data_IF_535797082055
#
_entry.id   IF_535797082055
#
_cell.length_a   1.000
_cell.length_b   1.000
_cell.length_c   1.000
_cell.angle_alpha   90.00
_cell.angle_beta   90.00
_cell.angle_gamma   90.00
#
_symmetry.space_group_name_H-M   'P 1'
#
loop_
_entity.id
_entity.type
_entity.pdbx_description
1 polymer ?
#
# COMPACT_ATOMS: atom_id res chain seq x y z
N UNK A 1 1.54 -7.16 -9.14
CA UNK A 1 0.35 -7.55 -9.63
C UNK A 1 -0.81 -7.93 -10.09
N UNK A 2 0.21 -8.68 -11.36
CA UNK A 2 -0.79 -9.44 -12.54
C UNK A 2 -1.67 -8.82 -13.20
N UNK A 3 -1.68 -7.43 -13.26
CA UNK A 3 -2.59 -6.55 -14.10
C UNK A 3 -2.55 -7.11 -15.41
N UNK A 4 -3.18 -6.81 -16.11
CA UNK A 4 -3.12 -6.42 -17.21
C UNK A 4 -4.58 -5.62 -18.36
N UNK A 5 -4.77 -5.87 -19.28
CA UNK A 5 -5.63 -4.82 -20.30
C UNK A 5 -7.17 -5.60 -19.91
N UNK A 6 -7.12 -6.43 -19.24
CA UNK A 6 -8.90 -6.83 -19.09
C UNK A 6 -8.96 -6.21 -17.41
N UNK A 7 -8.21 -5.52 -16.45
CA UNK A 7 -8.80 -5.08 -15.31
C UNK A 7 -9.58 -3.68 -15.71
N UNK A 8 -10.73 -3.78 -14.41
CA UNK A 8 -11.48 -2.34 -14.04
C UNK A 8 -11.34 -2.14 -13.00
N UNK A 9 -10.23 -1.54 -12.74
CA UNK A 9 -10.04 -0.92 -10.96
C UNK A 9 -11.21 0.40 -10.81
N UNK A 10 -11.58 -0.07 -9.95
CA UNK A 10 -12.98 0.76 -9.05
C UNK A 10 -11.74 2.21 -8.35
N UNK A 11 -11.66 3.45 -8.99
CA UNK A 11 -11.01 4.67 -8.27
C UNK A 11 -11.63 5.29 -7.23
N UNK A 12 -11.37 5.09 -5.78
CA UNK A 12 -12.36 5.28 -4.62
C UNK A 12 -11.57 6.70 -4.21
N UNK A 13 -9.79 6.33 -4.13
CA UNK A 13 -9.08 7.16 -3.79
C UNK A 13 -8.80 8.56 -4.60
N UNK A 14 -8.81 9.43 -3.78
CA UNK A 14 -8.39 11.38 -4.28
C UNK A 14 -7.17 11.01 -5.01
N UNK A 15 -7.06 11.78 -6.36
CA UNK A 15 -5.81 11.98 -6.65
C UNK A 15 -4.67 12.62 -6.54
N UNK A 16 -5.26 13.66 -5.49
CA UNK A 16 -4.18 14.48 -4.68
C UNK A 16 -3.12 13.63 -3.64
N UNK A 17 -3.89 11.96 -3.84
CA UNK A 17 -3.19 11.46 -2.75
C UNK A 17 -2.42 10.31 -3.20
N UNK A 18 -1.15 9.98 -3.49
CA UNK A 18 -0.27 9.34 -4.40
C UNK A 18 -1.01 7.91 -4.82
N UNK A 19 -1.45 7.24 -3.44
CA UNK A 19 -2.37 5.69 -3.35
C UNK A 19 -2.93 6.46 -4.88
N UNK A 20 -3.91 6.83 -4.71
CA UNK A 20 -4.87 7.21 -5.94
C UNK A 20 -4.20 7.54 -7.04
N UNK A 21 -3.50 8.02 -7.34
CA UNK A 21 -2.21 8.25 -8.70
C UNK A 21 -1.70 6.75 -8.88
N UNK A 22 -1.35 6.52 -7.96
CA UNK A 22 -0.38 4.71 -8.22
C UNK A 22 -1.58 3.68 -9.06
N UNK A 23 -2.85 3.97 -8.13
CA UNK A 23 -3.74 3.07 -8.94
C UNK A 23 -4.21 3.32 -10.82
N UNK A 24 -4.35 4.50 -10.76
CA UNK A 24 -4.12 4.85 -12.27
C UNK A 24 -3.10 4.92 -13.13
N UNK A 25 -2.08 5.00 -12.60
CA UNK A 25 -0.84 5.02 -13.49
C UNK A 25 -0.94 3.08 -13.87
N UNK A 26 -0.95 2.79 -12.70
CA UNK A 26 -0.60 1.52 -13.13
C UNK A 26 -1.11 0.67 -13.70
N UNK A 27 -2.65 0.92 -13.77
CA UNK A 27 -3.59 0.29 -14.76
C UNK A 27 -3.32 1.30 -16.05
N UNK A 28 -3.58 1.91 -15.95
CA UNK A 28 -3.45 2.81 -17.47
C UNK A 28 -1.96 2.51 -18.22
N UNK A 29 -1.07 1.98 -17.25
CA UNK A 29 0.48 1.45 -18.14
C UNK A 29 -0.30 -0.03 -18.74
N UNK A 30 -0.93 -0.62 -17.88
CA UNK A 30 -1.58 -1.90 -19.18
C UNK A 30 -2.48 -2.19 -19.74
N UNK A 31 -2.95 -0.64 -20.09
CA UNK A 31 -4.22 -0.36 -20.75
C UNK A 31 -5.64 -0.62 -20.39
N UNK A 32 -5.35 -1.02 -19.19
CA UNK A 32 -7.02 -1.15 -18.60
C UNK A 32 -8.04 0.05 -18.43
N UNK A 33 -9.24 -0.10 -18.32
CA UNK A 33 -10.73 1.09 -18.21
C UNK A 33 -10.44 1.25 -16.83
N UNK A 34 -10.05 2.33 -16.55
CA UNK A 34 -10.23 2.80 -15.18
C UNK A 34 -11.72 3.24 -14.84
N UNK A 35 -12.84 2.35 -13.60
CA UNK A 35 -13.91 3.05 -13.45
C UNK A 35 -13.73 4.56 -12.14
N UNK A 36 -14.49 5.50 -12.56
CA UNK A 36 -14.50 6.96 -12.04
C UNK A 36 -15.99 7.16 -11.47
N UNK A 37 -15.81 6.53 -9.90
CA UNK A 37 -17.22 7.02 -9.25
C UNK A 37 -17.05 8.05 -8.31
N UNK A 38 -17.82 8.60 -7.58
CA UNK A 38 -18.27 9.77 -6.94
C UNK A 38 -18.81 9.72 -5.56
N UNK A 39 -19.90 8.69 -5.86
CA UNK A 39 -20.74 7.63 -4.88
C UNK A 39 -20.10 7.29 -3.79
N UNK A 40 -20.40 7.22 -2.34
CA UNK A 40 -20.15 6.68 -1.25
C UNK A 40 -20.01 5.44 -1.34
N UNK A 41 -19.18 4.34 -0.51
CA UNK A 41 -19.42 3.08 -0.13
C UNK A 41 -20.90 2.70 0.54
N UNK A 42 -21.15 3.41 1.36
CA UNK A 42 -22.37 3.52 2.24
C UNK A 42 -23.95 3.44 1.11
N UNK A 43 -23.62 4.26 -0.11
CA UNK A 43 -24.60 4.41 -0.95
C UNK A 43 -24.85 3.16 -1.69
N UNK A 44 -26.41 2.56 -1.91
CA UNK A 44 -26.51 1.29 -2.70
C UNK A 44 -26.59 1.21 -4.02
N UNK A 45 -26.12 2.79 -4.78
CA UNK A 45 -25.88 2.83 -6.34
C UNK A 45 -24.52 2.50 -6.23
N UNK A 46 -23.21 3.16 -4.98
CA UNK A 46 -22.16 2.53 -5.41
C UNK A 46 -21.67 1.04 -5.82
N UNK A 47 -22.78 0.39 -4.98
CA UNK A 47 -22.48 -0.93 -5.64
C UNK A 47 -23.40 -1.70 -6.99
N UNK A 48 -24.43 -0.97 -6.93
CA UNK A 48 -24.77 -1.16 -8.59
C UNK A 48 -24.06 -0.77 -9.15
N UNK A 49 -23.09 0.53 -9.29
CA UNK A 49 -22.57 0.70 -10.34
C UNK A 49 -20.67 -0.28 -10.26
N UNK A 50 -20.91 -0.31 -9.60
CA UNK A 50 -19.17 -1.55 -9.14
C UNK A 50 -19.69 -3.04 -9.67
N UNK A 51 -20.55 -3.43 -9.39
CA UNK A 51 -21.35 -4.82 -9.91
C UNK A 51 -21.61 -4.56 -11.80
N UNK A 52 -22.62 -3.64 -12.08
CA UNK A 52 -23.14 -3.20 -13.40
C UNK A 52 -21.58 -2.64 -13.95
N UNK A 53 -20.42 -2.03 -13.91
CA UNK A 53 -19.25 -2.08 -14.65
C UNK A 53 -18.44 -3.09 -14.28
N UNK A 54 -18.50 -4.29 -13.79
CA UNK A 54 -17.96 -5.38 -13.80
C UNK A 54 -16.43 -4.93 -12.87
N UNK A 55 -16.41 -4.23 -11.50
CA UNK A 55 -14.91 -3.92 -11.37
C UNK A 55 -14.32 -5.06 -10.92
N UNK A 56 -13.01 -5.12 -11.60
CA UNK A 56 -12.19 -6.40 -10.91
C UNK A 56 -11.17 -6.30 -9.68
N UNK A 57 -10.94 -4.70 -9.52
CA UNK A 57 -9.87 -4.56 -8.34
C UNK A 57 -10.66 -3.09 -7.42
N UNK A 58 -10.16 -3.26 -6.06
CA UNK A 58 -10.50 -2.41 -5.36
C UNK A 58 -9.13 -2.10 -4.62
N UNK A 59 -9.00 -0.84 -4.21
CA UNK A 59 -7.74 -0.07 -3.79
C UNK A 59 -8.28 0.58 -2.67
N UNK A 60 -7.95 0.08 -1.20
CA UNK A 60 -8.52 1.21 0.17
C UNK A 60 -7.46 1.53 0.94
N UNK A 61 -7.76 2.41 1.91
CA UNK A 61 -6.95 2.29 3.38
C UNK A 61 -7.51 1.91 4.16
N UNK A 62 -6.90 1.52 5.74
CA UNK A 62 -7.43 1.03 6.30
C UNK A 62 -9.16 1.50 6.89
N UNK A 63 -9.01 2.67 6.57
CA UNK A 63 -10.87 2.98 7.11
C UNK A 63 -11.69 2.38 5.87
N UNK A 64 -11.47 2.35 4.69
CA UNK A 64 -11.80 1.69 3.37
C UNK A 64 -12.59 0.30 4.28
N UNK A 65 -11.72 -0.49 4.23
CA UNK A 65 -11.73 -1.75 5.07
C UNK A 65 -12.87 -1.81 5.94
N UNK A 66 -12.56 -0.94 6.88
CA UNK A 66 -13.62 -1.18 8.05
C UNK A 66 -14.85 -0.39 7.29
N UNK A 67 -15.00 0.45 7.04
CA UNK A 67 -16.34 0.35 5.85
C UNK A 67 -16.96 -0.56 5.25
N UNK A 68 -15.81 -1.22 4.56
CA UNK A 68 -16.74 -2.56 3.99
C UNK A 68 -16.78 -3.38 4.91
N UNK A 69 -16.35 -3.52 5.90
CA UNK A 69 -17.09 -5.04 6.97
C UNK A 69 -18.07 -4.25 7.52
N UNK A 70 -18.26 -3.17 7.97
CA UNK A 70 -19.70 -2.87 8.53
C UNK A 70 -20.97 -2.62 7.69
N UNK A 71 -20.30 -2.34 6.08
CA UNK A 71 -21.65 -2.84 4.80
C UNK A 71 -21.72 -4.47 4.74
N UNK A 72 -20.97 -5.32 5.37
CA UNK A 72 -21.33 -6.95 5.38
C UNK A 72 -20.43 -7.39 4.04
N UNK A 73 -19.71 -6.63 3.28
CA UNK A 73 -18.45 -7.32 2.34
C UNK A 73 -18.74 -8.20 1.99
N UNK A 74 -18.58 -9.49 3.15
CA UNK A 74 -18.22 -10.74 3.04
C UNK A 74 -19.75 -11.65 2.59
N UNK A 75 -20.75 -10.76 2.50
CA UNK A 75 -22.04 -11.18 2.23
C UNK A 75 -22.27 -11.06 0.51
N UNK A 76 -21.76 -9.91 -0.15
CA UNK A 76 -21.43 -9.48 -1.28
C UNK A 76 -21.61 -10.41 -2.17
N UNK A 77 -22.54 -10.51 -3.49
CA UNK A 77 -21.98 -11.59 -4.47
C UNK A 77 -21.12 -10.55 -6.06
N UNK A 78 -19.86 -10.71 -5.58
CA UNK A 78 -19.28 -9.72 -6.26
C UNK A 78 -17.88 -10.62 -7.28
N UNK A 79 -18.59 -11.10 -8.30
CA UNK A 79 -17.76 -12.16 -9.09
C UNK A 79 -16.81 -11.77 -9.83
N UNK A 80 -16.80 -10.82 -10.72
CA UNK A 80 -15.60 -9.96 -11.07
C UNK A 80 -14.57 -9.16 -10.55
N UNK A 81 -14.87 -9.17 -8.92
CA UNK A 81 -13.68 -8.52 -7.90
C UNK A 81 -13.08 -9.78 -7.45
N UNK A 82 -11.30 -9.37 -8.17
CA UNK A 82 -10.68 -10.98 -8.28
C UNK A 82 -9.34 -10.22 -7.38
N UNK A 83 -8.93 -8.81 -6.79
CA UNK A 83 -7.80 -7.98 -6.58
C UNK A 83 -8.34 -7.11 -5.34
N UNK A 84 -8.27 -7.34 -3.97
CA UNK A 84 -8.16 -5.96 -3.33
C UNK A 84 -6.76 -5.91 -2.79
N UNK A 85 -6.69 -4.29 -2.35
CA UNK A 85 -5.02 -3.94 -2.11
C UNK A 85 -5.51 -2.70 -0.99
N UNK A 86 -4.67 -2.99 0.28
CA UNK A 86 -4.86 -2.31 1.52
C UNK A 86 -3.16 -1.00 1.47
N UNK A 87 -3.18 -0.38 1.40
CA UNK A 87 -2.05 0.48 2.20
C UNK A 87 -2.28 2.29 2.75
N UNK A 88 -1.22 2.67 3.14
CA UNK A 88 -1.49 4.05 3.70
C UNK A 88 -1.84 3.88 4.72
N UNK A 89 -1.53 3.20 5.81
CA UNK A 89 -1.72 2.70 7.03
C UNK A 89 -1.48 1.78 7.81
N UNK A 90 -1.43 1.44 9.02
CA UNK A 90 -1.43 0.17 9.71
C UNK A 90 -2.81 -0.33 9.74
N UNK A 91 -3.13 -1.52 9.11
CA UNK A 91 -4.80 -2.25 9.58
C UNK A 91 -4.93 -3.02 10.62
N UNK A 92 -5.80 -2.96 11.62
CA UNK A 92 -5.94 -3.90 12.62
C UNK A 92 -5.75 -5.61 12.08
N UNK A 93 -5.05 -5.76 12.81
CA UNK A 93 -4.62 -7.42 12.73
C UNK A 93 -5.63 -8.12 12.02
N UNK A 94 -6.50 -8.75 12.72
CA UNK A 94 -7.99 -9.17 13.21
C UNK A 94 -8.73 -9.03 12.06
N UNK A 95 -8.86 -7.55 11.25
CA UNK A 95 -9.89 -7.08 9.86
C UNK A 95 -8.71 -7.41 8.79
N UNK A 96 -6.84 -7.25 9.12
CA UNK A 96 -6.80 -7.69 7.97
C UNK A 96 -6.25 -9.66 7.28
N UNK A 97 -6.38 -9.93 8.29
CA UNK A 97 -6.97 -11.41 8.22
C UNK A 97 -7.85 -11.87 7.68
N UNK A 98 -9.00 -11.37 8.53
CA UNK A 98 -10.24 -11.88 7.47
C UNK A 98 -10.25 -11.37 5.84
N UNK A 99 -9.85 -10.11 5.44
CA UNK A 99 -9.86 -10.06 4.54
C UNK A 99 -8.94 -10.60 3.60
N UNK A 100 -7.76 -11.22 4.08
CA UNK A 100 -7.08 -12.36 3.12
C UNK A 100 -7.64 -13.60 3.35
N UNK A 101 -7.58 -13.90 4.58
CA UNK A 101 -8.91 -15.73 4.45
C UNK A 101 -10.34 -15.62 3.48
N UNK A 102 -11.12 -14.50 3.32
CA UNK A 102 -11.77 -14.09 2.67
C UNK A 102 -11.21 -14.30 1.22
N UNK A 103 -10.41 -13.53 0.50
CA UNK A 103 -9.66 -13.16 -0.64
C UNK A 103 -9.34 -15.13 -0.88
N UNK A 104 -8.18 -15.65 -0.26
CA UNK A 104 -7.85 -16.90 -0.13
C UNK A 104 -9.56 -18.02 -0.61
N UNK A 105 -10.26 -17.61 0.24
CA UNK A 105 -11.54 -19.22 0.25
C UNK A 105 -12.24 -18.42 -0.97
N UNK A 106 -12.30 -17.37 -1.62
CA UNK A 106 -13.44 -17.26 -3.18
C UNK A 106 -12.05 -16.81 -4.40
N UNK A 107 -10.50 -17.54 -4.27
CA UNK A 107 -10.17 -17.36 -5.40
C UNK A 107 -9.56 -16.15 -5.63
N UNK A 108 -9.60 -15.12 -5.22
CA UNK A 108 -9.21 -13.84 -5.11
C UNK A 108 -7.67 -13.41 -4.44
N UNK A 109 -7.34 -12.37 -4.36
CA UNK A 109 -6.05 -11.53 -3.98
C UNK A 109 -6.47 -10.62 -3.47
N UNK A 110 -5.24 -10.80 -2.17
CA UNK A 110 -5.48 -9.59 -1.19
C UNK A 110 -4.04 -9.60 -1.11
N UNK A 111 -3.86 -7.96 -1.21
CA UNK A 111 -2.36 -7.46 -1.32
C UNK A 111 -1.96 -6.42 0.09
N UNK A 112 -1.33 -6.49 1.25
CA UNK A 112 -0.96 -5.44 1.75
C UNK A 112 -0.01 -4.30 1.15
N UNK A 113 0.30 -2.87 1.08
CA UNK A 113 1.23 -2.48 0.59
C UNK A 113 1.75 -1.77 1.44
N UNK A 114 2.94 -1.10 1.08
CA UNK A 114 3.87 -0.07 2.31
C UNK A 114 4.33 1.40 0.84
N UNK A 115 4.17 2.32 1.35
CA UNK A 115 4.66 3.15 0.56
C UNK A 115 4.56 5.01 1.27
N UNK A 116 5.51 5.65 0.39
CA UNK A 116 5.38 6.99 1.32
C UNK A 116 5.56 8.25 -0.24
N UNK A 117 4.48 9.07 0.20
CA UNK A 117 4.85 10.13 -1.27
C UNK A 117 6.34 10.74 -1.47
N UNK A 118 7.48 10.13 -0.82
CA UNK A 118 8.91 10.71 -0.81
C UNK A 118 9.47 9.65 -1.89
N UNK A 119 8.91 8.11 -1.64
CA UNK A 119 9.08 7.30 -3.18
C UNK A 119 8.22 6.98 -3.81
N UNK A 120 7.25 6.37 -3.28
CA UNK A 120 5.66 5.58 -4.18
C UNK A 120 5.05 5.11 -2.89
N UNK A 121 3.53 5.59 -3.74
CA UNK A 121 2.56 4.68 -2.80
C UNK A 121 2.92 3.32 -2.45
N UNK A 122 3.79 2.64 -3.34
CA UNK A 122 4.31 0.84 -3.62
C UNK A 122 5.53 0.99 -3.39
N UNK A 123 6.03 1.37 -2.44
CA UNK A 123 7.45 0.61 -1.98
C UNK A 123 8.18 -0.78 -1.38
N UNK A 124 6.79 -1.17 -1.21
CA UNK A 124 6.62 -2.50 -0.94
C UNK A 124 5.54 -3.31 -0.98
N UNK A 125 5.32 -4.52 -0.82
CA UNK A 125 3.96 -5.09 -1.24
C UNK A 125 4.38 -6.81 -0.39
N UNK A 126 2.93 -7.58 0.38
CA UNK A 126 3.38 -8.76 1.13
C UNK A 126 2.40 -9.68 -0.67
N UNK A 127 3.03 -10.00 -0.75
CA UNK A 127 2.64 -11.30 -2.06
C UNK A 127 1.49 -12.02 -0.92
N UNK A 128 0.21 -12.24 -1.98
CA UNK A 128 -1.36 -13.40 -1.58
C UNK A 128 -0.80 -14.05 -0.82
N UNK A 129 0.31 -15.14 -1.28
CA UNK A 129 0.36 -16.82 -0.52
C UNK A 129 0.62 -16.23 0.71
N UNK A 130 1.22 -15.21 1.46
CA UNK A 130 1.96 -14.64 2.52
C UNK A 130 1.01 -14.30 3.24
N UNK A 131 -0.29 -13.55 2.71
CA UNK A 131 -0.92 -12.74 3.22
C UNK A 131 -1.84 -13.23 4.49
N UNK A 132 -1.75 -14.19 5.01
CA UNK A 132 -2.63 -15.22 6.15
C UNK A 132 -0.94 -15.23 6.64
N UNK A 133 0.19 -15.86 6.84
CA UNK A 133 1.13 -16.33 7.70
C UNK A 133 1.85 -15.38 7.63
N UNK A 134 2.15 -13.87 6.83
CA UNK A 134 2.83 -12.46 7.84
C UNK A 134 2.00 -12.07 7.76
N UNK A 135 0.53 -11.80 8.24
CA UNK A 135 -0.05 -10.74 8.43
C UNK A 135 -0.09 -9.93 9.02
N UNK A 136 0.09 -8.74 8.96
CA UNK A 136 0.68 -7.69 9.43
C UNK A 136 1.97 -7.24 8.94
N UNK A 137 2.74 -7.99 7.93
CA UNK A 137 3.78 -7.42 7.33
C UNK A 137 3.55 -6.65 6.41
N UNK A 138 4.52 -5.82 5.57
CA UNK A 138 4.66 -5.24 4.75
C UNK A 138 5.17 -5.70 3.18
N UNK A 139 5.78 -7.02 2.96
CA UNK A 139 6.31 -7.86 2.41
C UNK A 139 7.85 -7.32 2.55
N UNK A 140 7.97 -7.44 1.07
CA UNK A 140 9.38 -6.94 0.56
C UNK A 140 9.65 -6.13 -0.19
N UNK A 141 10.34 -5.41 -0.76
CA UNK A 141 10.30 -4.34 -1.98
C UNK A 141 10.17 -4.61 -3.04
N UNK A 142 9.45 -3.70 -3.76
CA UNK A 142 8.67 -3.58 -5.19
C UNK A 142 10.39 -4.09 -6.19
N UNK A 143 10.15 -4.62 -7.03
CA UNK A 143 11.18 -4.82 -8.39
C UNK A 143 11.81 -3.84 -8.49
N UNK A 144 13.59 -3.91 -8.76
CA UNK A 144 14.61 -2.60 -8.54
C UNK A 144 14.30 -1.93 -8.01
N UNK A 145 14.08 -2.18 -6.21
CA UNK A 145 14.20 -1.05 -5.31
C UNK A 145 14.68 -2.49 -3.98
N UNK A 146 15.11 -1.58 -2.94
CA UNK A 146 15.62 -2.08 -1.96
C UNK A 146 15.19 -1.80 -0.23
N UNK A 147 14.69 -2.54 0.39
CA UNK A 147 14.74 -2.13 1.97
C UNK A 147 15.72 -2.38 2.52
N UNK A 148 15.86 -1.49 3.54
CA UNK A 148 17.05 -1.98 4.44
C UNK A 148 16.74 -1.04 6.08
N UNK A 149 17.54 -1.59 7.18
CA UNK A 149 17.86 -1.10 8.53
C UNK A 149 18.58 -0.66 8.69
N UNK A 150 18.91 0.26 9.40
CA UNK A 150 19.87 1.26 10.24
C UNK A 150 19.60 1.40 11.40
N UNK A 151 21.17 0.85 12.50
CA UNK A 151 20.98 1.60 13.90
C UNK A 151 20.89 3.06 13.99
N UNK A 152 20.65 3.85 15.10
CA UNK A 152 21.00 4.39 15.96
C UNK A 152 22.50 5.60 15.26
N UNK A 153 23.77 4.59 15.07
CA UNK A 153 24.55 5.34 14.06
C UNK A 153 24.88 5.17 12.95
N UNK A 154 23.74 4.95 12.46
CA UNK A 154 23.42 4.68 10.84
C UNK A 154 24.36 3.30 9.79
N UNK A 155 24.75 2.14 11.32
CA UNK A 155 25.41 1.30 10.30
C UNK A 155 24.08 0.23 10.17
N UNK A 156 24.16 -0.50 9.32
CA UNK A 156 23.31 -1.74 8.71
C UNK A 156 23.04 -2.59 8.96
N UNK A 157 21.73 -2.99 9.70
CA UNK A 157 21.16 -4.06 10.40
C UNK A 157 21.39 -5.33 9.22
N UNK A 158 22.04 -6.47 9.85
CA UNK A 158 21.98 -7.76 9.06
C UNK A 158 20.89 -8.98 9.95
N UNK A 159 20.45 -8.47 11.24
CA UNK A 159 19.84 -9.39 12.34
C UNK A 159 18.71 -9.96 11.30
N UNK A 160 18.28 -10.59 11.37
CA UNK A 160 16.65 -10.71 11.53
C UNK A 160 16.03 -10.44 13.15
N UNK A 161 14.85 -9.83 12.98
CA UNK A 161 14.14 -9.92 14.29
C UNK A 161 14.62 -8.89 15.09
N UNK A 162 15.80 -7.99 14.63
CA UNK A 162 16.46 -6.72 15.45
C UNK A 162 15.36 -5.21 14.57
N UNK A 163 15.07 -4.39 15.44
CA UNK A 163 14.54 -3.18 15.07
C UNK A 163 15.49 -2.08 14.78
N UNK A 164 15.55 -1.20 13.89
CA UNK A 164 15.82 -0.45 13.41
C UNK A 164 15.15 0.74 12.24
N UNK A 165 15.65 1.88 12.11
CA UNK A 165 15.23 3.16 10.98
C UNK A 165 15.15 2.49 9.63
N UNK A 166 13.99 2.16 8.94
CA UNK A 166 13.90 1.23 7.62
C UNK A 166 14.02 2.45 6.84
N UNK A 167 15.13 2.58 5.77
CA UNK A 167 15.88 2.97 4.57
C UNK A 167 14.58 2.40 3.54
N UNK A 168 15.27 2.93 2.48
CA UNK A 168 14.45 2.28 1.07
C UNK A 168 15.36 3.02 0.01
N UNK A 169 15.80 2.52 -0.85
CA UNK A 169 16.37 2.73 -2.13
C UNK A 169 16.00 2.68 -3.61
N UNK A 170 15.25 3.06 -4.34
CA UNK A 170 14.63 2.91 -5.49
C UNK A 170 15.01 4.18 -6.71
N UNK A 171 14.97 3.90 -7.96
CA UNK A 171 14.55 5.19 -9.27
C UNK A 171 13.61 6.18 -8.71
N UNK A 172 12.62 5.43 -7.87
CA UNK A 172 11.01 6.52 -7.47
C UNK A 172 11.05 6.73 -6.61
N UNK A 173 12.48 6.99 -5.65
CA UNK A 173 12.72 8.12 -4.40
C UNK A 173 12.67 9.86 -5.44
N UNK A 174 11.63 10.49 -4.74
CA UNK A 174 11.72 12.26 -5.08
C UNK A 174 13.03 12.59 -4.57
N UNK A 175 13.42 13.57 -5.83
CA UNK A 175 14.40 14.52 -5.87
C UNK A 175 15.04 15.50 -4.49
N UNK A 176 13.45 15.70 -3.92
CA UNK A 176 14.07 16.89 -2.36
C UNK A 176 12.72 17.07 -2.50
N UNK A 177 12.96 17.92 -1.53
CA UNK A 177 11.18 18.91 -1.27
C UNK A 177 11.74 20.49 -2.09
N UNK A 178 10.59 20.60 -2.77
CA UNK A 178 10.42 22.09 -3.20
C UNK A 178 9.53 22.66 -2.41
N UNK A 179 10.04 23.99 -1.60
CA UNK A 179 9.27 24.88 -0.64
C UNK A 179 8.72 26.11 -1.29
N UNK A 180 9.87 26.62 -2.49
CA UNK A 180 9.84 28.06 -3.35
C UNK A 180 10.12 27.62 -4.46
N UNK A 181 9.98 29.01 -5.57
CA UNK A 181 10.54 27.83 -6.94
C UNK A 181 11.79 27.97 -7.04
N UNK A 182 12.82 28.34 -6.66
CA UNK A 182 14.01 28.09 -6.49
C UNK A 182 14.33 26.89 -6.47
N UNK A 183 13.52 26.16 -5.59
CA UNK A 183 14.24 24.55 -4.59
C UNK A 183 13.87 24.19 -6.10
N UNK A 184 13.22 24.12 -7.04
CA UNK A 184 13.09 23.28 -8.17
C UNK A 184 14.41 23.34 -9.45
N UNK A 185 15.55 24.31 -8.96
CA UNK A 185 16.98 24.22 -9.45
C UNK A 185 17.60 23.26 -8.69
N UNK A 186 17.57 22.39 -7.48
CA UNK A 186 18.76 21.78 -6.39
C UNK A 186 19.20 20.54 -7.03
N UNK A 187 17.92 20.10 -8.21
CA UNK A 187 18.05 18.63 -8.49
C UNK A 187 18.14 17.73 -7.62
N UNK A 188 18.91 16.30 -7.83
CA UNK A 188 18.38 14.71 -6.90
C UNK A 188 19.45 15.08 -5.86
N UNK A 189 18.86 15.45 -4.76
CA UNK A 189 19.36 16.30 -2.98
C UNK A 189 19.42 14.57 -2.59
N UNK A 190 18.30 13.24 -3.12
CA UNK A 190 18.70 11.93 -2.32
C UNK A 190 19.18 10.91 -3.02
N UNK A 191 19.76 10.90 -4.30
CA UNK A 191 20.02 10.01 -5.02
C UNK A 191 19.54 8.46 -4.93
N UNK A 192 18.42 8.76 -5.41
CA UNK A 192 17.56 7.57 -5.25
C UNK A 192 17.21 7.20 -3.57
N UNK A 193 17.68 7.40 -2.89
CA UNK A 193 17.85 7.13 -1.25
C UNK A 193 17.18 7.63 -0.34
N UNK A 194 16.76 7.00 0.46
CA UNK A 194 15.47 7.77 1.93
C UNK A 194 15.10 7.15 3.02
N UNK A 195 15.42 7.75 4.27
CA UNK A 195 15.25 7.21 5.44
C UNK A 195 14.03 7.40 5.31
N UNK A 196 13.00 6.44 5.60
CA UNK A 196 11.89 6.78 5.74
C UNK A 196 11.18 7.38 7.18
N UNK A 197 12.07 6.97 8.23
CA UNK A 197 11.60 7.57 9.48
C UNK A 197 10.52 7.11 10.46
N UNK A 198 10.48 5.61 9.79
CA UNK A 198 9.65 4.28 9.89
C UNK A 198 10.60 3.66 11.00
N UNK A 199 9.94 3.06 12.46
CA UNK A 199 11.04 1.96 13.07
C UNK A 199 10.27 0.45 12.44
N UNK A 200 11.03 -0.36 12.59
CA UNK A 200 10.85 -1.77 11.88
C UNK A 200 11.76 -2.66 12.05
N UNK A 201 11.49 -4.19 11.83
CA UNK A 201 12.32 -5.10 11.83
C UNK A 201 11.73 -5.82 10.45
N UNK A 202 12.82 -6.75 10.06
CA UNK A 202 13.12 -7.96 9.23
C UNK A 202 12.66 -9.07 9.72
N UNK A 203 11.52 -9.99 9.42
CA UNK A 203 12.10 -11.69 9.75
C UNK A 203 12.91 -12.07 9.17
N UNK A 204 13.18 -13.65 9.42
CA UNK A 204 14.33 -14.70 8.82
C UNK A 204 13.33 -14.63 7.62
N UNK A 205 12.75 -14.82 7.05
CA UNK A 205 11.93 -14.52 5.42
C UNK A 205 12.51 -13.22 4.61
N UNK A 206 12.73 -12.34 5.52
CA UNK A 206 12.86 -10.94 4.58
C UNK A 206 12.08 -10.21 4.37
N UNK A 207 10.72 -10.69 5.09
CA UNK A 207 9.71 -9.66 5.25
C UNK A 207 9.64 -8.57 6.30
N UNK A 208 9.38 -7.80 5.83
CA UNK A 208 9.28 -6.34 6.65
C UNK A 208 8.01 -6.07 7.84
N UNK A 209 8.40 -5.17 8.86
CA UNK A 209 7.13 -5.01 9.51
C UNK A 209 7.31 -4.03 10.66
N UNK A 210 6.53 -2.85 9.64
CA UNK A 210 6.25 -1.50 10.90
C UNK A 210 6.06 -1.74 12.75
N UNK A 211 7.02 -1.54 12.88
CA UNK A 211 6.38 -0.95 14.74
C UNK A 211 6.10 0.51 15.38
N UNK A 212 6.79 1.31 14.46
CA UNK A 212 6.31 2.01 14.55
C UNK A 212 6.38 3.71 14.18
N UNK A 213 6.99 5.05 14.31
CA UNK A 213 7.45 6.17 13.90
C UNK A 213 8.63 6.89 14.63
N UNK A 214 9.51 7.27 14.17
CA UNK A 214 10.54 7.70 14.76
C UNK A 214 9.87 9.24 15.09
N UNK A 215 10.17 9.86 16.17
CA UNK A 215 9.31 11.37 16.38
C UNK A 215 8.13 11.41 16.74
N UNK A 216 6.97 10.44 16.42
CA UNK A 216 5.77 10.43 17.08
C UNK A 216 5.65 10.10 18.67
N UNK A 217 6.80 10.45 19.81
CA UNK A 217 6.18 10.92 21.13
C UNK A 217 5.27 12.07 21.43
N UNK A 218 4.09 11.78 21.79
CA UNK A 218 3.12 12.75 22.09
C UNK A 218 2.83 12.77 23.56
N UNK A 219 3.93 13.43 24.22
CA UNK A 219 4.21 14.38 25.85
C UNK A 219 2.78 14.45 25.84
N UNK A 220 2.27 13.32 26.85
CA UNK A 220 1.07 13.42 27.50
C UNK A 220 1.76 14.11 28.77
N UNK A 221 1.51 15.42 28.90
CA UNK A 221 1.38 16.49 30.24
C UNK A 221 0.66 15.95 30.79
#
# INVERSE_FOLDING_TARGET
>A
FGLTEADRPLLVLPLYYTMGLSVVFSHLYVGATILITNLSMTDRNFWDFMKGQRATSFTGVPYSFEILNLMRFFRMDLPDLTLLTQGGGKMPRQLNLKFAEYCRDHGKRWIATYGQSEGTARMSYLPPEWAISKCGSIGQAVPNAELSLIDSDGSIIDTANTEGEMCYRGKNVTMGYARRREDLLLGDERNGFMRTGDLAYRDEDGCYYIVGRMGRFLKLY
#
